data_IF_229838769367
#
_entry.id   IF_229838769367
#
_cell.length_a   1.000
_cell.length_b   1.000
_cell.length_c   1.000
_cell.angle_alpha   90.00
_cell.angle_beta   90.00
_cell.angle_gamma   90.00
#
_symmetry.space_group_name_H-M   'P 1'
#
loop_
_entity.id
_entity.type
_entity.pdbx_description
1 polymer ?
#
# COMPACT_ATOMS: atom_id res chain seq x y z
N UNK A 1 -11.99 6.06 -9.70
CA UNK A 1 -10.71 5.77 -9.97
C UNK A 1 -10.11 5.63 -11.48
N UNK A 2 -9.47 6.47 -12.11
CA UNK A 2 -8.97 6.57 -13.29
C UNK A 2 -7.72 5.52 -13.50
N UNK A 3 -7.72 4.87 -14.82
CA UNK A 3 -6.29 3.80 -14.80
C UNK A 3 -5.07 5.12 -14.99
N UNK A 4 -4.08 4.88 -14.22
CA UNK A 4 -2.83 5.40 -14.69
C UNK A 4 -1.90 4.56 -16.11
N UNK A 5 -1.72 5.57 -17.19
CA UNK A 5 -1.02 5.99 -17.82
C UNK A 5 0.62 5.59 -17.92
N UNK A 6 1.35 5.19 -18.88
CA UNK A 6 2.80 5.08 -18.59
C UNK A 6 3.48 6.19 -17.98
N UNK A 7 3.05 7.59 -18.64
CA UNK A 7 3.42 8.93 -18.49
C UNK A 7 3.15 9.23 -17.16
N UNK A 8 2.24 8.60 -16.65
CA UNK A 8 1.66 8.79 -14.91
C UNK A 8 2.51 7.81 -13.91
N UNK A 9 2.89 6.97 -14.24
CA UNK A 9 3.60 5.69 -13.98
C UNK A 9 5.20 6.69 -13.75
N UNK A 10 5.84 7.39 -14.50
CA UNK A 10 6.75 8.08 -14.64
C UNK A 10 6.86 8.83 -13.59
N UNK A 11 5.99 9.96 -13.93
CA UNK A 11 5.38 11.22 -13.10
C UNK A 11 5.76 10.61 -11.76
N UNK A 12 4.54 9.64 -11.12
CA UNK A 12 4.40 9.12 -9.99
C UNK A 12 5.83 8.41 -8.86
N UNK A 13 6.68 8.02 -10.12
CA UNK A 13 8.01 7.23 -9.55
C UNK A 13 9.11 8.61 -9.29
N UNK A 14 8.74 9.75 -10.19
CA UNK A 14 10.08 10.87 -10.15
C UNK A 14 9.75 11.53 -8.96
N UNK A 15 8.46 11.87 -8.56
CA UNK A 15 7.64 12.75 -7.64
C UNK A 15 7.97 11.94 -6.46
N UNK A 16 7.72 10.69 -6.07
CA UNK A 16 7.52 9.71 -4.91
C UNK A 16 8.85 9.07 -4.61
N UNK A 17 10.19 9.66 -4.76
CA UNK A 17 11.31 8.96 -4.72
C UNK A 17 11.70 9.15 -3.84
N UNK A 18 11.63 10.29 -2.88
CA UNK A 18 12.44 10.71 -2.21
C UNK A 18 11.27 11.06 -1.29
N UNK A 19 10.17 10.49 -0.91
CA UNK A 19 8.71 10.64 -0.32
C UNK A 19 8.87 9.40 0.24
N UNK A 20 8.41 9.50 1.97
CA UNK A 20 7.86 8.57 3.00
C UNK A 20 6.75 7.99 2.34
N UNK A 21 7.09 6.74 3.15
CA UNK A 21 6.21 5.62 2.47
C UNK A 21 4.95 6.15 2.38
N UNK A 22 4.39 6.90 3.55
CA UNK A 22 2.85 7.08 3.38
C UNK A 22 2.22 8.01 2.61
N UNK A 23 3.36 9.20 2.17
CA UNK A 23 3.12 9.90 1.08
C UNK A 23 3.26 9.25 0.15
N UNK A 24 3.86 8.52 -0.64
CA UNK A 24 3.82 7.59 -1.66
C UNK A 24 2.40 7.56 -1.72
N UNK A 25 2.03 6.47 -1.05
CA UNK A 25 0.42 5.60 -1.09
C UNK A 25 -0.58 6.75 -1.67
N UNK A 26 -0.39 8.10 -1.05
CA UNK A 26 -1.36 9.20 -1.28
C UNK A 26 -1.40 9.78 -2.32
N UNK A 27 0.07 9.99 -3.06
CA UNK A 27 0.59 10.71 -4.20
C UNK A 27 0.17 9.44 -5.51
N UNK A 28 0.28 8.29 -5.41
CA UNK A 28 -0.49 7.30 -5.93
C UNK A 28 -1.98 7.18 -6.32
N UNK A 29 -2.70 7.41 -4.94
CA UNK A 29 -4.08 7.73 -4.94
C UNK A 29 -4.60 8.74 -5.32
N UNK A 30 -3.65 9.84 -5.43
CA UNK A 30 -3.93 11.09 -5.45
C UNK A 30 -4.23 11.08 -7.00
N UNK A 31 -2.94 10.76 -7.70
CA UNK A 31 -3.31 10.27 -9.51
C UNK A 31 -4.11 9.88 -9.99
N UNK A 32 -4.76 8.62 -9.26
CA UNK A 32 -5.83 7.59 -9.94
C UNK A 32 -7.08 8.27 -9.40
N UNK A 33 -6.78 9.42 -8.71
CA UNK A 33 -8.37 9.93 -8.13
C UNK A 33 -8.15 11.30 -8.28
N UNK A 34 -7.73 12.16 -9.54
CA UNK A 34 -7.92 13.55 -9.61
C UNK A 34 -8.89 14.58 -8.51
N UNK A 35 -10.38 13.80 -8.60
CA UNK A 35 -11.25 14.76 -7.90
C UNK A 35 -11.46 14.82 -6.59
N UNK A 36 -10.71 13.79 -5.66
CA UNK A 36 -10.23 13.89 -4.27
C UNK A 36 -9.09 14.54 -4.06
N UNK A 37 -9.34 15.49 -2.70
CA UNK A 37 -8.27 16.27 -2.32
C UNK A 37 -7.38 15.31 -1.69
N UNK A 38 -5.96 15.46 -1.36
CA UNK A 38 -5.13 14.57 -0.78
C UNK A 38 -5.32 14.80 0.62
N UNK A 39 -5.31 16.14 1.03
CA UNK A 39 -6.03 15.96 3.07
C UNK A 39 -6.78 15.16 3.26
N UNK A 40 -8.19 14.69 1.97
CA UNK A 40 -9.39 13.79 2.06
C UNK A 40 -8.84 12.42 1.81
N UNK A 41 -8.08 12.37 1.43
CA UNK A 41 -7.10 10.69 1.07
C UNK A 41 -6.46 10.57 2.16
N UNK A 42 -6.02 11.42 2.93
CA UNK A 42 -5.16 10.74 4.25
C UNK A 42 -6.21 10.72 5.35
N UNK A 43 -7.10 10.91 5.63
CA UNK A 43 -8.42 11.48 6.68
C UNK A 43 -8.97 9.93 6.18
N UNK A 44 -9.06 8.80 5.16
CA UNK A 44 -9.71 7.42 5.32
C UNK A 44 -8.86 6.70 6.10
N UNK A 45 -9.69 5.82 6.33
CA UNK A 45 -9.51 4.78 7.28
C UNK A 45 -8.35 4.07 6.35
N UNK A 46 -7.47 2.96 7.45
CA UNK A 46 -6.48 2.49 6.91
C UNK A 46 -6.87 1.36 5.98
N UNK A 47 -7.79 0.64 6.25
CA UNK A 47 -8.30 -0.51 5.42
C UNK A 47 -9.14 -0.01 3.99
N UNK A 48 -9.79 1.38 3.93
CA UNK A 48 -10.36 1.69 2.87
C UNK A 48 -9.01 2.03 2.20
N UNK A 49 -8.45 3.23 2.36
CA UNK A 49 -7.08 3.55 1.68
C UNK A 49 -6.07 2.15 1.25
N UNK A 50 -5.96 0.95 2.31
CA UNK A 50 -5.13 -0.27 1.45
C UNK A 50 -6.01 -1.15 0.55
N UNK A 51 -7.52 -0.57 0.60
CA UNK A 51 -8.21 -1.49 -0.47
C UNK A 51 -8.30 -0.52 -1.58
N UNK A 52 -8.04 0.44 -1.85
CA UNK A 52 -7.89 1.70 -3.16
C UNK A 52 -6.79 1.52 -3.51
N UNK A 53 -5.81 0.97 -2.71
CA UNK A 53 -4.30 0.93 -3.67
C UNK A 53 -4.65 -0.26 -3.88
N UNK A 54 -5.19 -1.31 -3.40
CA UNK A 54 -4.84 -2.86 -4.20
C UNK A 54 -5.77 -2.96 -5.61
N UNK A 55 -6.99 -2.02 -5.14
CA UNK A 55 -7.71 -1.82 -6.57
C UNK A 55 -6.85 -1.16 -7.72
N UNK A 56 -5.82 0.24 -7.29
CA UNK A 56 -5.21 0.70 -8.18
C UNK A 56 -4.33 -0.35 -8.83
N UNK A 57 -3.48 -1.21 -7.54
CA UNK A 57 -2.68 -2.15 -8.20
C UNK A 57 -3.23 -3.45 -9.67
N UNK A 58 -4.53 -3.89 -9.09
CA UNK A 58 -5.39 -4.48 -9.66
C UNK A 58 -5.39 -4.09 -11.33
N UNK A 59 -5.74 -2.53 -11.48
CA UNK A 59 -6.34 -2.05 -12.60
C UNK A 59 -4.91 -1.68 -13.53
N UNK A 60 -3.62 -1.42 -12.86
CA UNK A 60 -2.61 -1.32 -13.49
C UNK A 60 -1.29 -2.14 -13.59
N UNK A 61 -1.54 -2.98 -12.67
CA UNK A 61 -0.49 -4.33 -12.90
C UNK A 61 -1.33 -5.64 -13.44
N UNK A 62 -2.29 -5.43 -12.25
CA UNK A 62 -3.21 -6.77 -12.66
C UNK A 62 -3.51 -7.72 -11.21
N UNK A 63 -4.29 -8.53 -11.23
CA UNK A 63 -4.67 -8.95 -9.46
C UNK A 63 -3.81 -9.93 -9.39
N UNK A 64 -2.91 -10.40 -9.33
CA UNK A 64 -1.52 -11.49 -9.68
C UNK A 64 -0.75 -9.96 -7.99
N UNK A 65 -0.78 -10.64 -6.71
CA UNK A 65 0.38 -10.26 -5.85
C UNK A 65 1.40 -11.31 -5.79
N UNK A 66 2.49 -10.91 -6.28
CA UNK A 66 3.44 -11.97 -5.97
C UNK A 66 4.49 -11.10 -5.12
N UNK A 67 5.53 -12.17 -4.20
CA UNK A 67 6.12 -11.74 -3.56
C UNK A 67 6.88 -12.97 -2.74
N UNK A 68 8.29 -12.27 -1.79
CA UNK A 68 8.74 -13.16 -1.13
C UNK A 68 9.56 -12.71 0.54
N UNK A 69 9.77 -13.69 1.27
CA UNK A 69 10.16 -13.41 2.31
C UNK A 69 11.27 -14.51 2.37
N UNK A 70 12.11 -14.39 3.56
CA UNK A 70 13.06 -15.06 4.22
C UNK A 70 12.30 -15.76 5.78
N UNK A 71 12.38 -16.76 5.74
CA UNK A 71 12.07 -17.81 7.01
C UNK A 71 13.08 -17.15 8.11
N UNK A 72 12.81 -16.61 9.26
CA UNK A 72 13.03 -16.18 10.08
C UNK A 72 14.06 -17.13 10.78
N UNK A 73 13.62 -18.05 10.91
CA UNK A 73 14.37 -19.54 11.69
C UNK A 73 15.59 -20.23 10.91
N UNK A 74 15.42 -20.27 9.71
CA UNK A 74 16.57 -21.29 9.05
C UNK A 74 16.97 -20.02 7.36
N UNK A 75 16.18 -18.61 7.07
CA UNK A 75 16.63 -17.85 6.15
C UNK A 75 16.17 -18.27 4.41
N UNK A 76 15.56 -19.84 4.29
CA UNK A 76 15.00 -20.32 3.16
C UNK A 76 14.07 -18.83 2.48
N UNK A 77 13.62 -18.85 1.48
CA UNK A 77 12.65 -18.08 0.92
C UNK A 77 11.77 -18.34 0.44
N UNK A 78 10.71 -18.10 0.99
CA UNK A 78 9.36 -18.32 1.15
C UNK A 78 8.68 -17.57 -0.23
N UNK A 79 8.27 -17.66 -0.75
CA UNK A 79 7.57 -17.04 -1.97
C UNK A 79 6.05 -17.28 -1.68
N UNK A 80 5.23 -15.71 -2.42
CA UNK A 80 3.40 -15.79 -2.21
C UNK A 80 3.13 -15.85 -3.76
N UNK A 81 1.54 -15.94 -3.33
CA UNK A 81 0.97 -15.54 -4.85
C UNK A 81 -0.58 -15.53 -3.86
N UNK A 82 -0.73 -14.00 -4.46
CA UNK A 82 -2.07 -13.92 -4.17
C UNK A 82 -2.91 -13.32 -5.09
N UNK A 83 -4.49 -12.97 -5.12
CA UNK A 83 -5.04 -12.69 -6.03
C UNK A 83 -5.34 -11.41 -5.22
N UNK A 84 -5.49 -10.18 -5.54
CA UNK A 84 -5.42 -9.14 -5.15
C UNK A 84 -7.47 -8.69 -5.25
N UNK A 85 -7.99 -8.88 -6.14
CA UNK A 85 -9.47 -9.01 -6.27
C UNK A 85 -10.08 -9.76 -5.56
N UNK A 86 -9.71 -11.33 -5.61
CA UNK A 86 -10.04 -11.64 -4.37
C UNK A 86 -9.82 -11.10 -2.79
N UNK A 87 -8.77 -10.77 -2.61
CA UNK A 87 -8.52 -9.92 -1.13
C UNK A 87 -9.05 -8.70 -0.91
N UNK A 88 -9.41 -7.97 -2.14
CA UNK A 88 -10.29 -6.90 -1.94
C UNK A 88 -11.85 -7.31 -1.66
N UNK A 89 -12.64 -7.93 -2.59
CA UNK A 89 -13.40 -8.85 -2.28
C UNK A 89 -14.22 -9.35 -1.07
N UNK A 90 -13.47 -10.43 -0.34
CA UNK A 90 -13.24 -10.50 0.95
C UNK A 90 -13.57 -9.67 1.92
N UNK A 91 -13.68 -8.20 1.99
CA UNK A 91 -13.60 -7.23 2.38
C UNK A 91 -14.26 -5.76 2.31
N UNK A 92 -15.22 -5.83 1.27
CA UNK A 92 -15.50 -5.06 0.72
C UNK A 92 -17.07 -4.57 1.25
N UNK A 93 -17.60 -5.72 2.30
CA UNK A 93 -18.67 -5.09 3.43
C UNK A 93 -18.03 -4.81 4.96
N UNK A 94 -16.94 -5.07 4.96
CA UNK A 94 -15.94 -4.66 6.23
C UNK A 94 -15.80 -2.79 6.60
N UNK A 95 -15.67 -1.93 5.43
CA UNK A 95 -15.19 -0.68 5.70
C UNK A 95 -16.03 0.10 5.86
N UNK A 96 -16.72 0.32 6.55
CA UNK A 96 -17.49 2.15 7.13
C UNK A 96 -17.05 2.79 7.56
N UNK A 97 -16.34 3.97 6.58
CA UNK A 97 -15.60 5.03 7.42
C UNK A 97 -16.04 5.67 8.63
N UNK A 98 -17.95 5.40 8.86
CA UNK A 98 -17.91 6.22 10.57
C UNK A 98 -17.70 5.09 11.77
N UNK A 99 -17.42 3.99 11.53
CA UNK A 99 -16.85 2.65 11.87
C UNK A 99 -16.26 3.00 13.37
N UNK A 100 -17.26 3.13 14.27
CA UNK A 100 -16.70 3.17 15.99
C UNK A 100 -16.68 1.95 16.75
N UNK A 101 -15.46 1.89 17.02
CA UNK A 101 -14.87 0.84 18.68
C UNK A 101 -14.88 0.97 19.64
N UNK A 102 -15.85 0.01 20.02
CA UNK A 102 -15.56 0.23 21.88
C UNK A 102 -14.78 -0.39 22.29
N UNK A 103 -13.82 -0.11 23.39
CA UNK A 103 -13.28 -0.52 24.35
C UNK A 103 -13.10 0.39 25.58
N UNK A 104 -13.27 -0.89 26.56
CA UNK A 104 -13.04 -0.30 28.16
C UNK A 104 -14.19 1.02 28.35
N UNK A 105 -14.93 1.22 27.62
CA UNK A 105 -15.83 2.03 27.82
C UNK A 105 -16.01 3.72 27.22
N UNK A 106 -14.54 3.39 26.27
CA UNK A 106 -14.24 4.72 25.62
C UNK A 106 -14.52 4.16 23.89
N UNK A 107 -15.03 4.99 23.26
CA UNK A 107 -15.60 5.19 21.87
C UNK A 107 -13.86 5.53 20.70
N UNK A 108 -13.60 4.93 19.88
CA UNK A 108 -12.70 5.07 18.83
C UNK A 108 -12.71 4.75 18.03
N UNK A 109 -12.69 6.07 16.50
CA UNK A 109 -12.68 5.77 15.35
C UNK A 109 -11.66 5.18 14.15
N UNK A 110 -11.56 4.12 13.41
CA UNK A 110 -10.78 3.41 12.43
C UNK A 110 -9.08 4.75 12.44
N UNK A 111 -8.34 4.40 12.56
CA UNK A 111 -7.12 4.86 12.21
C UNK A 111 -6.78 5.48 10.90
N UNK A 112 -6.15 6.81 10.80
CA UNK A 112 -6.22 7.28 9.17
C UNK A 112 -4.36 7.12 9.08
N UNK A 113 -4.37 7.03 7.85
CA UNK A 113 -2.92 7.54 7.68
C UNK A 113 -1.93 8.92 8.16
N UNK A 114 -2.63 10.18 8.74
CA UNK A 114 -2.37 11.12 9.89
C UNK A 114 -1.85 10.55 10.83
N UNK A 115 -2.81 9.51 11.35
CA UNK A 115 -2.61 9.16 12.74
C UNK A 115 -0.80 8.14 12.74
N UNK A 116 -1.10 7.60 11.45
CA UNK A 116 0.40 6.73 11.33
C UNK A 116 1.36 7.56 11.09
N UNK A 117 1.34 8.97 10.46
CA UNK A 117 2.32 9.87 10.64
C UNK A 117 2.49 10.80 11.73
N UNK A 118 1.64 11.12 12.43
CA UNK A 118 2.20 11.02 14.04
C UNK A 118 2.30 10.37 14.80
N UNK A 119 2.20 8.91 14.71
CA UNK A 119 3.04 7.89 15.65
C UNK A 119 4.58 7.27 14.86
N UNK A 120 4.72 7.34 13.84
CA UNK A 120 5.83 7.83 12.99
C UNK A 120 6.74 8.67 13.83
N UNK A 121 6.23 9.91 14.12
CA UNK A 121 7.64 11.06 15.20
C UNK A 121 7.66 10.49 15.86
N UNK A 122 7.53 8.98 16.77
CA UNK A 122 7.55 8.65 18.69
C UNK A 122 8.76 7.95 18.29
N UNK A 123 9.88 8.05 19.49
CA UNK A 123 10.91 7.09 19.15
C UNK A 123 11.17 5.34 19.18
N UNK A 124 9.61 5.17 19.82
CA UNK A 124 9.61 3.30 20.55
C UNK A 124 7.78 3.35 19.67
N UNK A 125 7.80 2.24 19.65
CA UNK A 125 6.73 1.70 19.63
C UNK A 125 5.42 1.94 20.33
N UNK A 126 5.86 2.04 21.65
CA UNK A 126 4.67 2.16 22.57
C UNK A 126 4.47 3.67 23.20
N UNK A 127 5.03 4.66 22.69
CA UNK A 127 5.09 5.55 22.67
C UNK A 127 4.24 6.10 21.44
N UNK A 128 4.25 5.86 20.25
CA UNK A 128 4.20 5.49 19.11
C UNK A 128 2.19 5.33 19.32
N UNK A 129 2.16 3.81 19.42
CA UNK A 129 1.01 3.12 19.67
C UNK A 129 -0.62 4.43 20.73
N UNK A 130 0.60 4.71 21.87
CA UNK A 130 -0.36 5.55 22.69
C UNK A 130 -0.65 6.93 21.84
N UNK A 131 0.14 7.78 21.30
CA UNK A 131 -0.14 8.84 20.46
C UNK A 131 -1.30 8.23 19.54
N UNK A 132 -1.28 7.21 18.50
CA UNK A 132 -2.12 6.77 17.43
C UNK A 132 -3.44 6.51 18.10
N UNK A 133 -3.77 6.26 19.82
CA UNK A 133 -4.88 5.73 20.25
C UNK A 133 -5.47 6.89 20.81
N UNK A 134 -4.51 7.93 21.41
CA UNK A 134 -5.36 8.88 21.62
C UNK A 134 -5.77 10.01 20.41
N UNK A 135 -5.26 10.04 19.72
CA UNK A 135 -5.82 10.90 18.06
C UNK A 135 -7.21 9.85 17.63
N UNK A 136 -7.84 9.04 17.69
CA UNK A 136 -8.41 7.79 17.45
C UNK A 136 -9.55 7.91 18.60
N UNK A 137 -9.56 8.31 19.74
CA UNK A 137 -10.40 8.47 20.30
C UNK A 137 -11.66 9.70 20.31
N UNK A 138 -12.66 8.96 20.21
CA UNK A 138 -14.03 9.97 19.95
C UNK A 138 -14.24 9.99 21.36
N UNK A 139 -14.94 11.35 21.58
CA UNK A 139 -15.93 11.94 23.16
C UNK A 139 -14.31 12.88 24.04
N UNK A 140 -15.02 12.93 25.37
CA UNK A 140 -14.14 13.40 25.95
C UNK A 140 -12.43 12.80 26.80
N UNK A 141 -12.09 13.78 26.58
CA UNK A 141 -10.54 12.94 27.52
C UNK A 141 -10.48 12.49 28.83
N UNK A 142 -10.66 11.12 29.02
CA UNK A 142 -10.37 10.49 30.33
C UNK A 142 -8.78 10.51 30.65
N UNK A 143 -8.12 10.47 31.25
CA UNK A 143 -7.24 10.68 32.31
C UNK A 143 -6.92 8.55 32.21
N UNK A 144 -7.21 7.77 31.19
CA UNK A 144 -7.12 6.48 31.43
C UNK A 144 -5.75 6.25 31.06
N UNK A 145 -4.71 5.69 32.51
CA UNK A 145 -3.44 5.21 31.89
C UNK A 145 -3.62 3.79 30.97
N UNK A 146 -3.42 3.95 29.85
CA UNK A 146 -3.25 2.90 28.94
C UNK A 146 -2.04 2.07 29.33
N UNK A 147 -1.90 0.55 29.73
CA UNK A 147 -0.80 -0.49 29.73
C UNK A 147 -1.15 -1.07 28.86
N UNK A 148 0.11 -1.89 28.51
CA UNK A 148 0.53 -2.49 27.31
C UNK A 148 -0.47 -3.21 26.90
N UNK A 149 -1.35 -4.36 27.42
CA UNK A 149 -2.15 -5.25 27.82
C UNK A 149 -3.87 -4.76 27.07
N UNK A 150 -3.87 -3.07 27.23
CA UNK A 150 -4.91 -2.36 27.08
C UNK A 150 -4.48 -2.10 25.27
N UNK A 151 -3.76 -1.45 25.50
CA UNK A 151 -3.08 -0.96 24.10
C UNK A 151 -2.84 -2.09 23.02
N UNK A 152 -2.60 -3.32 23.39
CA UNK A 152 -2.44 -4.73 22.40
C UNK A 152 -4.19 -5.22 22.33
N UNK A 153 -5.42 -5.11 23.43
CA UNK A 153 -6.74 -5.41 23.13
C UNK A 153 -6.78 -4.37 22.45
N UNK A 154 -7.26 -2.89 22.52
CA UNK A 154 -7.54 -2.13 21.68
C UNK A 154 -7.05 -2.31 19.77
N UNK A 155 -5.62 -2.34 19.78
CA UNK A 155 -5.29 -2.94 18.56
C UNK A 155 -5.68 -3.83 17.73
N UNK A 156 -6.19 -4.94 18.66
CA UNK A 156 -6.65 -6.22 18.20
C UNK A 156 -7.91 -6.10 17.65
N UNK A 157 -9.08 -5.33 18.65
CA UNK A 157 -10.21 -4.72 18.11
C UNK A 157 -10.47 -3.67 17.04
N UNK A 158 -9.20 -2.70 16.64
CA UNK A 158 -9.38 -1.96 15.84
C UNK A 158 -8.95 -2.74 14.64
N UNK A 159 -8.60 -3.93 15.08
CA UNK A 159 -7.72 -4.72 13.50
C UNK A 159 -8.77 -5.41 13.33
N UNK A 160 -9.86 -5.61 13.79
CA UNK A 160 -11.08 -7.02 13.80
C UNK A 160 -12.13 -5.76 13.28
N UNK A 161 -11.73 -4.73 13.46
CA UNK A 161 -13.36 -3.74 12.74
C UNK A 161 -12.42 -3.06 11.55
N UNK A 162 -11.58 -3.34 10.76
CA UNK A 162 -10.80 -2.99 9.67
C UNK A 162 -9.41 -3.89 9.41
N UNK A 163 -9.61 -4.84 8.81
CA UNK A 163 -9.27 -6.22 8.47
C UNK A 163 -8.03 -5.74 7.41
N UNK A 164 -8.31 -4.50 6.60
CA UNK A 164 -7.57 -4.71 5.16
C UNK A 164 -6.44 -3.20 5.66
N UNK A 165 -6.81 -2.76 7.34
CA UNK A 165 -5.76 -1.98 7.79
C UNK A 165 -4.38 -2.45 7.81
N UNK A 166 -4.49 -3.88 8.39
CA UNK A 166 -3.09 -4.58 8.35
C UNK A 166 -3.07 -6.20 7.34
N UNK A 167 -3.04 -6.17 6.56
CA UNK A 167 -3.45 -7.52 5.83
C UNK A 167 -2.10 -8.38 5.72
N UNK A 168 -2.72 -9.70 6.73
CA UNK A 168 -1.34 -10.50 7.26
C UNK A 168 -1.63 -11.88 6.45
N UNK A 169 -0.60 -12.78 5.60
CA UNK A 169 -0.68 -14.08 5.08
C UNK A 169 0.29 -15.19 6.01
N UNK A 170 -0.64 -15.89 6.71
CA UNK A 170 0.34 -17.29 6.90
C UNK A 170 0.78 -17.89 5.74
N UNK A 171 2.19 -18.30 6.13
CA UNK A 171 3.31 -19.03 5.52
C UNK A 171 3.81 -20.04 6.24
N UNK A 172 4.08 -21.22 5.20
CA UNK A 172 5.03 -22.19 5.94
C UNK A 172 6.21 -22.43 5.15
N UNK A 173 7.02 -22.79 6.54
CA UNK A 173 8.50 -22.51 5.31
C UNK A 173 8.60 -23.93 4.55
N UNK A 174 8.87 -24.05 3.25
CA UNK A 174 9.50 -25.39 2.90
C UNK A 174 10.89 -26.04 3.34
N UNK A 175 11.30 -24.71 4.12
CA UNK A 175 13.16 -25.74 4.54
C UNK A 175 12.59 -26.34 5.38
N UNK A 176 11.88 -26.03 6.83
CA UNK A 176 12.14 -26.02 8.13
C UNK A 176 10.61 -26.88 8.67
N UNK A 177 9.31 -26.15 8.25
CA UNK A 177 8.23 -26.26 8.22
C UNK A 177 7.87 -25.25 9.10
N UNK A 178 8.16 -24.46 9.47
CA UNK A 178 8.01 -23.23 10.69
C UNK A 178 6.87 -22.58 10.14
N UNK A 179 5.88 -22.12 10.67
CA UNK A 179 4.47 -21.36 10.35
C UNK A 179 4.98 -20.17 10.82
N UNK A 180 4.76 -19.09 10.11
CA UNK A 180 4.90 -17.36 10.08
C UNK A 180 3.23 -16.32 9.34
N UNK A 181 3.16 -15.58 10.24
CA UNK A 181 3.20 -14.54 9.38
C UNK A 181 3.44 -13.69 8.96
N UNK A 182 2.93 -12.95 7.95
CA UNK A 182 3.98 -11.74 7.75
C UNK A 182 2.94 -10.68 7.18
N UNK A 183 3.06 -9.56 7.23
CA UNK A 183 2.27 -8.64 6.56
C UNK A 183 2.66 -7.70 5.65
N UNK A 184 1.54 -7.70 4.72
CA UNK A 184 1.58 -6.70 3.65
C UNK A 184 1.75 -5.63 3.67
N UNK A 185 2.87 -5.24 3.31
CA UNK A 185 2.41 -3.38 3.27
C UNK A 185 2.06 -3.00 1.90
N UNK A 186 0.94 -2.43 1.75
CA UNK A 186 0.18 -2.59 0.50
C UNK A 186 0.95 -1.16 0.04
N UNK A 187 1.40 -0.08 0.42
CA UNK A 187 2.19 1.24 -0.47
C UNK A 187 3.58 0.26 -0.68
N UNK A 188 4.26 -0.08 -0.21
CA UNK A 188 5.58 -0.80 -0.59
C UNK A 188 5.61 -1.60 -1.82
N UNK A 189 4.36 -2.36 -1.59
CA UNK A 189 4.16 -3.35 -2.40
C UNK A 189 3.93 -2.74 -3.91
N UNK A 190 2.97 -1.84 -3.93
CA UNK A 190 2.54 -0.71 -5.29
C UNK A 190 4.06 -0.19 -5.14
N UNK A 191 4.87 0.54 -4.39
CA UNK A 191 5.25 1.36 -5.28
C UNK A 191 6.61 0.59 -5.77
N UNK A 192 7.14 -0.77 -5.44
CA UNK A 192 7.97 -1.50 -5.97
C UNK A 192 7.49 -1.91 -6.86
N UNK A 193 6.22 -2.23 -7.40
CA UNK A 193 5.59 -2.25 -8.67
C UNK A 193 5.86 -1.37 -9.91
N UNK A 194 5.51 -0.23 -9.03
CA UNK A 194 5.70 1.30 -9.75
C UNK A 194 6.84 1.64 -10.74
N UNK A 195 7.85 1.46 -9.66
CA UNK A 195 9.62 1.29 -9.41
C UNK A 195 9.88 0.44 -10.84
N UNK A 196 10.02 -0.84 -10.27
CA UNK A 196 10.03 -1.94 -11.90
C UNK A 196 9.31 -1.06 -13.10
N UNK A 197 8.64 -0.76 -13.02
CA UNK A 197 7.67 -0.27 -14.81
C UNK A 197 8.44 0.61 -14.85
N UNK A 198 8.95 1.81 -14.10
CA UNK A 198 9.34 2.79 -14.36
C UNK A 198 10.89 2.93 -15.03
N UNK A 199 11.27 1.70 -14.27
CA UNK A 199 12.75 1.41 -14.62
C UNK A 199 13.03 0.66 -16.33
N UNK A 200 11.84 -0.41 -16.18
CA UNK A 200 11.54 -0.57 -17.68
C UNK A 200 11.26 0.49 -18.40
N UNK A 201 10.41 1.33 -18.64
CA UNK A 201 9.40 2.53 -19.25
C UNK A 201 11.01 3.27 -19.95
N UNK A 202 11.60 3.71 -18.67
CA UNK A 202 13.10 3.93 -19.36
C UNK A 202 13.89 4.16 -20.42
N UNK A 203 14.02 2.25 -19.96
CA UNK A 203 14.73 1.37 -21.00
C UNK A 203 14.09 1.28 -22.20
N UNK A 204 12.69 1.09 -22.70
CA UNK A 204 12.18 0.97 -23.80
C UNK A 204 12.14 2.67 -24.61
N UNK A 205 12.06 3.59 -23.59
CA UNK A 205 12.59 4.64 -24.36
C UNK A 205 13.49 5.57 -24.69
N UNK A 206 14.77 4.80 -24.05
CA UNK A 206 16.03 4.92 -24.85
C UNK A 206 16.07 4.11 -26.00
N UNK A 207 15.56 2.86 -25.71
CA UNK A 207 16.10 1.99 -26.97
C UNK A 207 15.43 2.64 -28.18
N UNK A 208 14.22 2.61 -27.78
CA UNK A 208 13.54 3.26 -28.99
C UNK A 208 13.32 4.96 -29.80
N UNK A 209 14.19 5.49 -28.87
CA UNK A 209 14.53 7.08 -29.57
C UNK A 209 15.52 6.36 -29.79
N UNK A 210 17.15 5.95 -29.39
CA UNK A 210 18.26 5.42 -30.41
C UNK A 210 17.73 4.97 -31.41
N UNK A 211 16.79 3.87 -31.89
CA UNK A 211 16.58 3.27 -33.00
C UNK A 211 15.79 4.22 -34.21
N UNK A 212 14.84 4.64 -33.58
CA UNK A 212 13.97 5.47 -34.52
C UNK A 212 13.64 7.01 -34.77
N UNK A 213 14.62 7.83 -33.42
CA UNK A 213 14.70 8.76 -33.35
C UNK A 213 13.65 9.70 -33.21
N UNK A 214 12.35 8.98 -32.43
CA UNK A 214 11.06 9.12 -31.63
C UNK A 214 11.35 10.35 -30.29
N UNK A 215 10.27 10.86 -30.47
CA UNK A 215 10.52 11.48 -28.98
C UNK A 215 9.73 10.52 -27.71
N UNK A 216 9.93 10.92 -26.49
CA UNK A 216 9.63 9.98 -25.72
C UNK A 216 8.08 10.49 -25.23
N UNK A 217 7.87 11.64 -25.47
CA UNK A 217 6.34 11.74 -25.54
C UNK A 217 5.56 10.83 -26.42
N UNK A 218 5.76 10.38 -27.75
CA UNK A 218 5.92 9.54 -28.96
C UNK A 218 5.42 7.96 -28.26
N UNK A 219 6.88 7.55 -27.90
CA UNK A 219 6.96 6.35 -27.73
C UNK A 219 6.00 6.10 -26.03
N UNK A 220 6.05 6.98 -25.36
CA UNK A 220 4.77 6.58 -24.33
C UNK A 220 3.37 6.82 -24.63
N UNK A 221 2.73 7.53 -25.87
CA UNK A 221 1.37 7.38 -26.31
C UNK A 221 0.90 6.17 -26.96
N UNK A 222 2.43 5.60 -27.71
CA UNK A 222 2.19 3.82 -27.80
C UNK A 222 1.68 2.85 -26.94
N UNK A 223 0.73 2.02 -27.15
CA UNK A 223 0.35 0.94 -26.13
C UNK A 223 1.31 0.30 -25.84
N UNK A 224 1.09 -0.44 -24.05
CA UNK A 224 2.29 -1.09 -23.74
C UNK A 224 2.41 -2.32 -25.05
N UNK A 225 1.67 -3.15 -25.96
CA UNK A 225 2.00 -4.20 -26.39
C UNK A 225 2.58 -3.61 -27.73
N UNK A 226 2.26 -2.58 -28.31
CA UNK A 226 3.14 -2.20 -29.80
C UNK A 226 5.02 -1.50 -29.15
N UNK A 227 4.46 -0.89 -28.13
CA UNK A 227 5.49 -0.34 -27.54
C UNK A 227 7.15 -1.60 -27.25
N UNK A 228 6.25 -2.98 -26.88
CA UNK A 228 7.20 -4.17 -26.24
C UNK A 228 7.54 -4.66 -27.85
N UNK A 229 6.69 -4.43 -28.88
CA UNK A 229 6.74 -5.46 -30.31
C UNK A 229 8.00 -4.30 -30.99
N UNK A 230 8.22 -2.57 -30.83
CA UNK A 230 9.36 -2.54 -31.77
C UNK A 230 10.51 -2.56 -30.79
N UNK A 231 10.37 -2.40 -29.24
CA UNK A 231 12.04 -2.44 -28.76
C UNK A 231 12.09 -4.23 -29.19
N UNK A 232 11.34 -5.42 -29.27
CA UNK A 232 11.98 -6.31 -29.62
C UNK A 232 13.03 -6.43 -31.00
N UNK A 233 12.41 -5.51 -31.95
CA UNK A 233 12.46 -5.74 -33.09
C UNK A 233 13.90 -4.78 -33.02
N UNK A 234 14.54 -3.74 -31.99
CA UNK A 234 15.70 -3.26 -32.10
C UNK A 234 16.68 -3.73 -31.79
N UNK A 235 16.73 -5.30 -30.43
CA UNK A 235 17.35 -6.17 -30.03
C UNK A 235 17.81 -7.08 -30.54
N UNK A 236 16.97 -7.77 -31.92
CA UNK A 236 17.48 -8.24 -32.59
C UNK A 236 18.40 -7.89 -34.02
#
# INVERSE_FOLDING_TARGET
>A
MRTLSSSDLLGLWERGGNLHVLDRGLLALSAAMPEASAAGLADWPLGQRNKALLDLHCSVFGPALEGWTACANCGEKMEFKLNGRDLADAHDHAIHAEQIVLFKGQSFRLPTSRDLAEGARHPDAETAARAVVERCRTGEKTTADWNAEDLEGLGNALAAADPLAEMRIALCCPGCGRESEETIEMISFLWAEIEARAKRLFWEVHALARAYGWAESEILSLSPARRALYAGMVQA
#
